data_IF_475294776180
#
_entry.id   IF_475294776180
#
_cell.length_a   1.000
_cell.length_b   1.000
_cell.length_c   1.000
_cell.angle_alpha   90.00
_cell.angle_beta   90.00
_cell.angle_gamma   90.00
#
_symmetry.space_group_name_H-M   'P 1'
#
loop_
_entity.id
_entity.type
_entity.pdbx_description
1 polymer ?
#
# COMPACT_ATOMS: atom_id res chain seq x y z
N UNK A 1 -6.85 -4.80 13.44
CA UNK A 1 -6.67 -3.56 13.20
C UNK A 1 -7.08 -2.32 12.45
N UNK A 2 -7.54 -1.12 12.38
CA UNK A 2 -7.91 -0.67 11.51
C UNK A 2 -7.08 0.45 10.51
N UNK A 3 -7.38 0.82 9.56
CA UNK A 3 -5.68 1.87 9.13
C UNK A 3 -6.73 2.85 8.23
N UNK A 4 -5.97 3.73 7.85
CA UNK A 4 -6.31 5.02 6.71
C UNK A 4 -5.96 4.32 5.50
N UNK A 5 -7.28 4.49 4.46
CA UNK A 5 -6.46 4.02 3.27
C UNK A 5 -6.25 5.29 2.66
N UNK A 6 -6.32 6.35 2.62
CA UNK A 6 -5.42 7.63 2.36
C UNK A 6 -5.58 8.38 3.87
N UNK A 7 -3.61 8.36 3.87
CA UNK A 7 -3.44 9.27 4.79
C UNK A 7 -3.42 10.16 5.20
N UNK A 8 -4.29 10.31 6.48
CA UNK A 8 -5.00 11.80 6.79
C UNK A 8 -4.13 13.12 6.74
N UNK A 9 -2.51 12.87 7.11
CA UNK A 9 -2.03 13.94 7.69
C UNK A 9 -2.31 15.03 8.32
N UNK A 10 -2.71 15.05 9.31
CA UNK A 10 -3.80 16.04 10.13
C UNK A 10 -4.86 16.67 9.69
N UNK A 11 -5.41 15.91 8.75
CA UNK A 11 -7.10 16.59 8.26
C UNK A 11 -8.25 16.02 9.04
N UNK A 12 -9.06 16.54 9.58
CA UNK A 12 -9.87 15.79 10.35
C UNK A 12 -11.02 15.12 9.62
N UNK A 13 -11.39 15.55 8.41
CA UNK A 13 -12.40 15.38 7.32
C UNK A 13 -11.90 13.84 7.00
N UNK A 14 -10.56 13.41 6.78
CA UNK A 14 -9.67 12.00 6.21
C UNK A 14 -9.98 11.31 7.73
N UNK A 15 -9.59 12.04 8.53
CA UNK A 15 -9.50 10.44 10.02
C UNK A 15 -10.52 10.26 10.07
N UNK A 16 -12.20 10.79 9.98
CA UNK A 16 -13.20 10.75 10.40
C UNK A 16 -13.94 10.20 9.28
N UNK A 17 -13.77 10.38 8.09
CA UNK A 17 -13.96 9.42 7.02
C UNK A 17 -14.34 8.17 7.12
N UNK A 18 -16.16 7.66 7.10
CA UNK A 18 -16.14 6.36 7.18
C UNK A 18 -15.84 5.34 5.99
N UNK A 19 -15.69 5.89 5.04
CA UNK A 19 -15.00 5.24 3.48
C UNK A 19 -13.13 5.59 3.52
N UNK A 20 -12.48 5.65 4.15
CA UNK A 20 -11.48 6.01 4.17
C UNK A 20 -10.60 5.17 5.07
N UNK A 21 -11.49 4.42 6.24
CA UNK A 21 -10.95 3.29 7.52
C UNK A 21 -11.05 2.35 7.14
N UNK A 22 -10.22 1.40 6.64
CA UNK A 22 -10.49 0.04 6.34
C UNK A 22 -10.24 -1.16 7.48
N UNK A 23 -10.83 -1.82 8.00
CA UNK A 23 -10.58 -3.43 8.51
C UNK A 23 -9.89 -4.26 7.94
N UNK A 24 -8.30 -3.95 8.78
CA UNK A 24 -7.45 -5.04 8.28
C UNK A 24 -6.54 -6.40 9.44
N UNK A 25 -6.13 -7.25 9.08
CA UNK A 25 -5.61 -8.34 10.00
C UNK A 25 -4.01 -7.35 10.14
N UNK A 26 -3.63 -7.85 11.51
CA UNK A 26 -2.36 -7.10 11.48
C UNK A 26 -1.54 -7.88 11.01
N UNK A 27 -1.36 -9.36 10.28
CA UNK A 27 -0.32 -9.29 9.61
C UNK A 27 0.36 -8.52 7.93
N UNK A 28 -1.34 -8.17 7.75
CA UNK A 28 -1.42 -7.42 6.60
C UNK A 28 -0.99 -6.26 6.89
N UNK A 29 -1.64 -5.66 8.20
CA UNK A 29 -1.55 -3.91 7.84
C UNK A 29 -0.02 -4.15 7.81
N UNK A 30 1.07 -5.28 8.71
CA UNK A 30 2.25 -4.70 8.99
C UNK A 30 3.47 -5.07 8.23
N UNK A 31 2.95 -5.93 7.15
CA UNK A 31 3.88 -6.36 5.88
C UNK A 31 3.01 -5.26 4.77
N UNK A 32 2.07 -6.00 4.22
CA UNK A 32 1.71 -5.69 3.10
C UNK A 32 1.76 -3.80 2.90
N UNK A 33 1.05 -3.16 3.69
CA UNK A 33 0.59 -1.77 3.85
C UNK A 33 1.91 -1.12 4.28
N UNK A 34 3.02 -1.56 4.92
CA UNK A 34 3.94 -0.92 5.07
C UNK A 34 4.89 -0.76 3.88
N UNK A 35 4.88 -2.26 3.32
CA UNK A 35 5.46 -1.95 1.72
C UNK A 35 4.60 -1.17 0.65
N UNK A 36 3.89 -1.04 0.52
CA UNK A 36 3.37 0.04 -0.39
C UNK A 36 3.47 1.19 -0.15
N UNK A 37 3.07 1.84 1.19
CA UNK A 37 3.66 3.32 1.88
C UNK A 37 5.14 2.96 1.36
N UNK A 38 5.89 2.16 1.31
CA UNK A 38 6.95 2.73 1.49
C UNK A 38 8.12 2.48 0.00
N UNK A 39 7.33 1.65 -0.79
CA UNK A 39 7.40 1.90 -2.03
C UNK A 39 6.76 2.74 -3.03
N UNK A 40 6.08 3.98 -2.29
CA UNK A 40 5.41 5.06 -3.12
C UNK A 40 4.57 4.89 -4.40
N UNK A 41 4.02 5.26 -5.34
CA UNK A 41 3.06 5.19 -5.92
C UNK A 41 3.39 4.62 -7.25
N UNK A 42 2.94 3.14 -7.33
CA UNK A 42 3.13 2.36 -8.62
C UNK A 42 3.72 1.23 -8.54
N UNK A 43 4.26 1.36 -6.78
CA UNK A 43 4.56 0.09 -6.60
C UNK A 43 3.95 -1.38 -6.34
N UNK A 44 4.04 -2.56 -7.34
CA UNK A 44 3.64 -3.57 -7.16
C UNK A 44 4.56 -4.76 -6.98
N UNK A 45 4.47 -5.25 -5.90
CA UNK A 45 4.90 -6.35 -4.95
C UNK A 45 4.45 -7.68 -6.09
N UNK A 46 5.51 -8.49 -6.39
CA UNK A 46 5.35 -10.35 -6.76
C UNK A 46 6.08 -10.04 -8.31
N UNK A 47 5.65 -11.12 -9.09
CA UNK A 47 6.37 -11.42 -10.17
C UNK A 47 4.57 -11.78 -11.37
N UNK A 48 5.04 -11.50 -12.60
CA UNK A 48 4.15 -12.48 -13.59
C UNK A 48 4.25 -13.64 -14.04
N UNK A 49 3.34 -14.64 -14.64
CA UNK A 49 3.56 -16.07 -14.70
C UNK A 49 5.14 -16.45 -15.56
N UNK A 50 5.83 -15.04 -16.18
CA UNK A 50 7.20 -15.38 -16.46
C UNK A 50 7.88 -15.34 -15.86
N UNK A 51 7.76 -15.12 -14.30
CA UNK A 51 8.61 -14.41 -13.19
C UNK A 51 9.07 -12.81 -13.38
N UNK A 52 8.67 -11.76 -14.53
CA UNK A 52 9.38 -10.40 -14.59
C UNK A 52 8.20 -9.78 -13.48
N UNK A 53 9.16 -8.92 -13.10
CA UNK A 53 9.01 -7.32 -11.24
C UNK A 53 7.94 -7.32 -12.34
N UNK A 54 6.32 -6.90 -11.54
CA UNK A 54 4.99 -6.51 -11.76
C UNK A 54 5.25 -4.85 -11.84
N UNK A 55 6.52 -4.17 -11.15
CA UNK A 55 6.71 -3.00 -10.80
C UNK A 55 6.91 -2.42 -11.71
N UNK A 56 6.66 -1.48 -12.85
CA UNK A 56 7.61 -1.28 -13.64
C UNK A 56 8.95 -0.48 -13.57
N UNK A 57 8.57 0.19 -12.39
CA UNK A 57 10.30 0.90 -12.05
C UNK A 57 11.26 0.41 -11.19
N UNK A 58 10.77 -0.86 -11.15
CA UNK A 58 12.06 -2.26 -11.00
C UNK A 58 13.55 -1.86 -11.71
N UNK A 59 14.71 -1.88 -10.75
CA UNK A 59 15.91 -2.19 -11.63
C UNK A 59 16.27 -2.90 -12.29
N UNK A 60 15.31 -3.94 -12.44
CA UNK A 60 15.49 -5.30 -14.00
C UNK A 60 14.86 -4.54 -15.18
N UNK A 61 14.15 -4.13 -15.09
CA UNK A 61 13.26 -3.31 -16.16
C UNK A 61 14.21 -2.03 -16.79
N UNK A 62 15.58 -2.25 -16.59
CA UNK A 62 16.02 -1.26 -17.30
C UNK A 62 16.90 -1.89 -19.22
#
# INVERSE_FOLDING_TARGET
MVDHIVPHRGCPDLFFRKDNLMSMAKPCHDRHKQSQERGGKGFKGGCDDHGEPLDPTHWWND
#
